data_IF_450967578173
#
_entry.id   IF_450967578173
#
_cell.length_a   1.000
_cell.length_b   1.000
_cell.length_c   1.000
_cell.angle_alpha   90.00
_cell.angle_beta   90.00
_cell.angle_gamma   90.00
#
_symmetry.space_group_name_H-M   'P 1'
#
loop_
_entity.id
_entity.type
_entity.pdbx_description
1 polymer ?
#
# COMPACT_ATOMS: atom_id res chain seq x y z
N UNK A 1 23.61 -27.58 -23.71
CA UNK A 1 22.54 -27.80 -22.70
C UNK A 1 22.32 -26.15 -22.62
N UNK A 2 21.35 -25.43 -23.07
CA UNK A 2 20.63 -23.53 -23.01
C UNK A 2 20.48 -23.54 -21.65
N UNK A 3 20.96 -22.87 -21.00
CA UNK A 3 20.71 -22.49 -19.17
C UNK A 3 19.24 -21.96 -19.86
N UNK A 4 18.24 -22.18 -19.29
CA UNK A 4 16.98 -21.17 -19.55
C UNK A 4 17.42 -19.93 -18.40
N UNK A 5 17.29 -18.76 -18.98
CA UNK A 5 17.11 -17.63 -18.46
C UNK A 5 16.54 -17.18 -17.11
N UNK A 6 17.93 -16.55 -16.82
CA UNK A 6 17.25 -15.91 -15.08
C UNK A 6 15.74 -15.73 -15.14
N UNK A 7 15.08 -15.91 -14.01
CA UNK A 7 13.45 -15.37 -14.13
C UNK A 7 13.51 -13.65 -13.52
N UNK A 8 13.06 -12.83 -14.35
CA UNK A 8 13.14 -11.46 -14.35
C UNK A 8 12.41 -10.97 -12.87
N UNK A 9 13.56 -10.29 -11.93
CA UNK A 9 13.09 -9.80 -10.83
C UNK A 9 11.36 -9.23 -10.86
N UNK A 10 10.94 -9.54 -9.51
CA UNK A 10 9.87 -9.26 -8.78
C UNK A 10 9.54 -7.45 -8.73
N UNK A 11 8.91 -6.79 -9.10
CA UNK A 11 8.64 -5.35 -9.01
C UNK A 11 7.59 -5.17 -8.16
N UNK A 12 7.76 -4.39 -6.98
CA UNK A 12 6.68 -3.98 -5.95
C UNK A 12 6.80 -2.66 -5.44
N UNK A 13 5.54 -1.77 -5.76
CA UNK A 13 5.55 -0.32 -5.25
C UNK A 13 4.37 -0.47 -4.13
N UNK A 14 4.87 0.49 -3.14
CA UNK A 14 5.17 0.78 -1.99
C UNK A 14 4.44 1.59 -1.43
N UNK A 15 3.01 1.90 -0.74
CA UNK A 15 2.17 3.18 -0.50
C UNK A 15 1.43 2.82 0.80
N UNK A 16 0.96 4.37 1.38
CA UNK A 16 0.31 4.40 2.49
C UNK A 16 -0.98 4.74 2.43
N UNK A 17 -1.98 4.57 3.25
CA UNK A 17 -3.58 5.07 3.17
C UNK A 17 -3.54 5.42 4.95
N UNK A 18 -4.14 6.58 4.90
CA UNK A 18 -4.15 7.39 6.39
C UNK A 18 -2.92 7.83 6.82
N UNK A 19 -2.56 8.63 7.74
CA UNK A 19 -1.40 8.84 8.45
C UNK A 19 -1.12 7.89 9.58
N UNK A 20 0.62 7.85 10.00
CA UNK A 20 1.01 7.13 11.34
C UNK A 20 0.74 8.27 12.37
N UNK A 21 0.35 9.18 12.17
CA UNK A 21 0.41 10.00 13.78
C UNK A 21 -0.70 9.96 14.86
N UNK A 22 -0.37 9.99 15.52
CA UNK A 22 -1.24 9.65 16.90
C UNK A 22 -1.21 10.95 17.90
N UNK A 23 -0.06 11.74 17.36
CA UNK A 23 -0.19 12.87 18.59
C UNK A 23 -0.04 14.07 17.94
N UNK A 24 -1.40 15.46 18.18
CA UNK A 24 -0.82 16.90 17.90
C UNK A 24 0.55 17.48 18.55
N UNK A 25 0.08 18.80 18.78
CA UNK A 25 1.05 19.35 19.02
C UNK A 25 0.85 19.50 20.88
N UNK A 26 1.93 19.64 21.71
CA UNK A 26 2.17 19.71 23.38
C UNK A 26 1.29 17.79 23.52
N UNK A 27 1.30 17.03 22.26
CA UNK A 27 1.17 15.62 23.16
C UNK A 27 -0.47 15.38 22.57
N UNK A 28 -1.61 16.16 22.26
CA UNK A 28 -2.74 16.12 22.32
C UNK A 28 -3.03 14.98 21.50
N UNK A 29 -3.63 14.08 21.62
CA UNK A 29 -4.56 12.47 21.19
C UNK A 29 -4.78 12.89 20.04
N UNK A 30 -4.38 12.38 18.69
CA UNK A 30 -5.41 13.18 17.43
C UNK A 30 -6.25 11.92 16.92
N UNK A 31 -6.15 10.72 17.16
CA UNK A 31 -7.02 9.36 17.32
C UNK A 31 -7.87 9.65 17.68
N UNK A 32 -8.92 9.38 16.85
CA UNK A 32 -10.67 9.73 17.18
C UNK A 32 -10.89 11.06 16.37
N UNK A 33 -9.94 12.07 16.73
CA UNK A 33 -10.75 13.42 16.67
C UNK A 33 -11.14 13.24 14.79
N UNK A 34 -12.36 14.45 14.34
CA UNK A 34 -12.22 14.27 13.37
C UNK A 34 -11.36 14.98 12.03
N UNK A 35 -11.26 14.14 10.79
CA UNK A 35 -10.12 14.24 10.10
C UNK A 35 -8.93 13.64 10.28
N UNK A 36 -8.93 12.85 11.62
CA UNK A 36 -7.89 11.93 11.48
C UNK A 36 -8.71 10.56 11.02
N UNK A 37 -7.33 9.75 10.22
CA UNK A 37 -8.06 8.71 10.10
C UNK A 37 -7.92 7.53 11.10
N UNK A 38 -8.74 6.03 11.25
CA UNK A 38 -8.92 5.51 11.98
C UNK A 38 -7.72 4.54 11.95
N UNK A 39 -7.53 4.16 10.55
CA UNK A 39 -6.55 3.19 10.38
C UNK A 39 -5.29 3.41 9.35
N UNK A 40 -4.02 2.86 9.91
CA UNK A 40 -3.09 3.25 9.20
C UNK A 40 -2.70 1.87 8.38
N UNK A 41 -2.47 1.97 6.81
CA UNK A 41 -2.45 0.89 6.07
C UNK A 41 -1.06 0.88 5.31
N UNK A 42 -0.36 0.63 5.32
CA UNK A 42 0.77 -0.09 4.19
C UNK A 42 0.49 -1.30 3.63
N UNK A 43 0.17 -0.73 1.90
CA UNK A 43 0.18 -1.96 0.58
C UNK A 43 1.35 -1.93 0.12
N UNK A 44 1.64 -3.27 -0.82
CA UNK A 44 2.41 -3.42 -1.86
C UNK A 44 1.86 -3.83 -3.23
N UNK A 45 1.67 -3.26 -4.23
CA UNK A 45 1.49 -3.52 -5.62
C UNK A 45 2.31 -4.16 -5.98
N UNK A 46 2.68 -5.61 -6.48
CA UNK A 46 3.14 -6.60 -7.34
C UNK A 46 3.05 -6.69 -8.79
N UNK A 47 3.66 -6.20 -9.55
CA UNK A 47 3.37 -5.82 -10.87
C UNK A 47 4.26 -6.50 -12.00
N UNK A 48 3.79 -7.38 -12.88
CA UNK A 48 4.62 -8.26 -13.69
C UNK A 48 5.57 -7.51 -14.62
N UNK A 49 4.38 -6.49 -15.25
CA UNK A 49 4.71 -5.54 -16.49
C UNK A 49 4.39 -3.93 -16.47
N UNK A 50 5.50 -3.22 -15.38
CA UNK A 50 4.99 -1.99 -14.79
C UNK A 50 5.33 -1.20 -16.19
N UNK A 51 6.08 -1.60 -17.10
CA UNK A 51 5.96 -0.77 -18.73
C UNK A 51 4.72 -0.95 -19.18
N UNK A 52 4.24 -2.08 -19.77
CA UNK A 52 3.02 -1.89 -19.89
C UNK A 52 1.91 -1.27 -19.01
N UNK A 53 1.84 -1.63 -17.80
CA UNK A 53 0.54 -0.75 -16.35
C UNK A 53 1.40 0.74 -17.18
N UNK A 54 1.99 1.56 -16.90
CA UNK A 54 2.82 2.68 -16.98
C UNK A 54 1.90 3.62 -18.89
N UNK A 55 2.36 2.37 -19.96
CA UNK A 55 1.97 3.01 -20.92
C UNK A 55 0.51 3.24 -21.10
N UNK A 56 -0.74 1.88 -20.80
CA UNK A 56 -1.70 1.99 -20.25
C UNK A 56 -2.32 3.60 -19.83
N UNK A 57 -1.83 3.61 -18.03
CA UNK A 57 -2.60 4.43 -17.39
C UNK A 57 -1.91 5.85 -18.27
N UNK A 58 -1.19 6.18 -18.64
CA UNK A 58 -0.38 7.38 -19.67
C UNK A 58 -1.77 7.36 -20.45
N UNK A 59 -1.61 6.86 -21.63
CA UNK A 59 -2.53 6.52 -22.36
C UNK A 59 -4.31 6.70 -21.96
N UNK A 60 -4.78 6.20 -21.11
CA UNK A 60 -5.97 6.44 -20.61
C UNK A 60 -5.93 7.99 -20.17
N UNK A 61 -4.82 9.03 -19.71
CA UNK A 61 -4.84 9.97 -18.82
C UNK A 61 -5.20 10.83 -19.78
N UNK A 62 -4.64 11.04 -20.79
CA UNK A 62 -4.41 11.37 -22.19
C UNK A 62 -5.85 11.68 -22.85
N UNK A 63 -6.31 10.36 -23.20
CA UNK A 63 -7.84 10.17 -23.57
C UNK A 63 -8.64 10.95 -22.67
N UNK A 64 -8.57 10.95 -21.25
CA UNK A 64 -9.71 11.35 -20.28
C UNK A 64 -9.44 12.75 -20.65
N UNK A 65 -7.63 13.75 -20.82
CA UNK A 65 -7.89 14.94 -20.78
C UNK A 65 -8.61 15.23 -22.12
N UNK A 66 -8.16 14.72 -23.25
CA UNK A 66 -9.08 14.95 -24.50
C UNK A 66 -10.54 15.03 -24.56
N UNK A 67 -11.30 14.15 -23.38
CA UNK A 67 -12.53 14.28 -23.45
C UNK A 67 -13.16 15.36 -23.41
N UNK A 68 -14.26 15.84 -23.99
CA UNK A 68 -15.03 17.34 -23.67
C UNK A 68 -16.02 17.32 -22.46
N UNK A 69 -16.11 15.78 -22.34
CA UNK A 69 -16.81 15.47 -20.63
C UNK A 69 -16.15 16.20 -19.93
N UNK A 70 -14.99 16.41 -19.51
CA UNK A 70 -13.70 16.92 -18.56
C UNK A 70 -13.16 18.44 -18.38
N UNK A 71 -13.36 18.75 -20.12
CA UNK A 71 -12.99 20.08 -20.35
C UNK A 71 -13.14 21.13 -19.11
N UNK A 72 -13.84 21.17 -18.65
CA UNK A 72 -14.03 22.46 -17.78
C UNK A 72 -14.10 21.93 -15.95
N UNK A 73 -13.59 20.58 -15.99
CA UNK A 73 -13.50 20.12 -14.43
C UNK A 73 -11.88 20.46 -13.67
N UNK A 74 -11.60 21.08 -12.32
CA UNK A 74 -10.81 21.72 -12.05
C UNK A 74 -9.40 20.82 -12.00
N UNK A 75 -9.63 19.56 -11.62
CA UNK A 75 -8.47 18.52 -11.27
C UNK A 75 -7.82 18.06 -12.64
N UNK A 76 -8.59 18.63 -13.57
CA UNK A 76 -8.15 17.87 -14.92
C UNK A 76 -7.62 19.22 -16.18
N UNK A 77 -7.20 20.14 -15.20
CA UNK A 77 -6.69 21.18 -15.49
C UNK A 77 -5.11 21.18 -15.02
N UNK A 78 -4.21 21.26 -15.49
CA UNK A 78 -2.58 21.10 -15.75
C UNK A 78 -2.08 22.14 -14.15
N UNK A 79 -3.11 23.00 -13.99
CA UNK A 79 -2.37 24.52 -13.46
C UNK A 79 -2.73 23.77 -11.93
N UNK A 80 -3.58 22.74 -11.43
CA UNK A 80 -4.16 22.49 -10.62
C UNK A 80 -3.20 21.24 -9.79
N UNK A 81 -2.45 20.59 -10.87
CA UNK A 81 -1.63 19.80 -10.37
C UNK A 81 -2.38 18.41 -9.90
N UNK A 82 -3.38 18.03 -10.31
CA UNK A 82 -3.84 17.01 -10.01
C UNK A 82 -4.16 15.95 -10.76
N UNK A 83 -5.42 15.13 -10.78
CA UNK A 83 -5.28 14.14 -12.30
C UNK A 83 -4.72 14.35 -13.57
N UNK A 84 -4.64 15.83 -13.70
CA UNK A 84 -3.96 16.08 -15.02
C UNK A 84 -2.52 15.25 -15.10
N UNK A 85 -1.70 15.56 -13.89
CA UNK A 85 -0.45 15.10 -13.73
C UNK A 85 -0.06 13.73 -13.76
N UNK A 86 -0.90 13.22 -12.57
CA UNK A 86 -1.28 11.87 -12.05
C UNK A 86 -2.33 11.70 -11.44
N UNK A 87 -2.74 10.20 -11.91
CA UNK A 87 -4.21 9.61 -11.15
C UNK A 87 -3.96 9.56 -9.51
N UNK A 88 -4.65 9.61 -8.50
CA UNK A 88 -4.77 10.16 -7.25
C UNK A 88 -6.07 9.68 -6.75
N UNK A 89 -6.11 8.35 -6.04
CA UNK A 89 -7.72 7.85 -6.10
C UNK A 89 -8.73 8.96 -5.32
N UNK A 90 -7.84 9.68 -4.44
CA UNK A 90 -8.84 10.20 -3.37
C UNK A 90 -9.47 11.46 -4.05
N UNK A 91 -8.58 12.25 -5.11
CA UNK A 91 -8.68 13.34 -5.46
C UNK A 91 -9.79 13.00 -6.92
N UNK A 92 -9.61 12.23 -7.62
CA UNK A 92 -9.88 11.48 -8.55
C UNK A 92 -11.21 11.64 -8.92
N UNK A 93 -12.08 11.91 -10.04
CA UNK A 93 -13.56 12.13 -9.95
C UNK A 93 -13.96 10.42 -9.66
N UNK A 94 -15.19 9.92 -9.46
CA UNK A 94 -15.91 8.87 -9.48
C UNK A 94 -15.73 7.78 -10.92
N UNK A 95 -15.90 8.87 -12.19
CA UNK A 95 -16.29 8.54 -13.26
C UNK A 95 -14.26 8.03 -13.85
N UNK A 96 -13.65 8.96 -13.45
CA UNK A 96 -11.97 8.81 -13.44
C UNK A 96 -11.83 7.35 -12.79
N UNK A 97 -11.98 7.43 -11.62
CA UNK A 97 -11.38 6.29 -10.69
C UNK A 97 -11.82 4.82 -11.24
N UNK A 98 -13.05 4.41 -12.33
CA UNK A 98 -13.83 3.44 -13.01
C UNK A 98 -13.18 3.00 -13.97
N UNK A 99 -12.47 4.57 -14.81
CA UNK A 99 -11.60 3.83 -15.79
C UNK A 99 -10.52 3.32 -15.48
N UNK A 100 -9.83 4.11 -14.25
CA UNK A 100 -8.53 3.71 -14.12
C UNK A 100 -8.51 1.81 -13.31
N UNK A 101 -9.59 1.82 -12.49
CA UNK A 101 -10.10 0.66 -11.91
C UNK A 101 -10.04 -0.65 -13.22
N UNK A 102 -10.45 -0.10 -14.21
CA UNK A 102 -10.73 -1.16 -15.54
C UNK A 102 -9.46 -1.75 -16.43
N UNK A 103 -8.59 -0.40 -16.01
CA UNK A 103 -7.22 -0.50 -16.46
C UNK A 103 -6.41 -1.64 -15.78
N UNK A 104 -6.50 -1.11 -14.36
CA UNK A 104 -5.64 -2.04 -13.34
C UNK A 104 -6.25 -3.24 -13.00
N UNK A 105 -7.54 -4.28 -13.37
CA UNK A 105 -8.07 -4.86 -13.62
C UNK A 105 -7.26 -6.42 -14.89
N UNK A 106 -7.32 -5.36 -15.93
CA UNK A 106 -6.80 -6.00 -16.87
C UNK A 106 -5.06 -6.11 -17.00
N UNK A 107 -4.53 -5.89 -16.26
CA UNK A 107 -3.10 -6.40 -15.86
C UNK A 107 -2.65 -7.48 -14.69
N UNK A 108 -1.13 -8.20 -14.86
CA UNK A 108 -1.10 -9.22 -13.92
C UNK A 108 -0.53 -8.62 -12.68
N UNK A 109 -0.89 -7.91 -11.72
CA UNK A 109 -0.79 -7.75 -10.51
C UNK A 109 -1.25 -8.34 -9.23
N UNK A 110 -0.51 -7.87 -8.35
CA UNK A 110 -0.99 -8.61 -7.18
C UNK A 110 -0.74 -8.00 -5.98
N UNK A 111 -2.08 -7.69 -5.16
CA UNK A 111 -1.77 -6.45 -4.58
C UNK A 111 -1.85 -7.35 -2.55
N UNK A 112 -0.97 -6.53 -1.67
CA UNK A 112 -1.09 -7.01 -0.26
C UNK A 112 -0.85 -6.03 0.44
N UNK A 113 -1.45 -6.47 1.68
CA UNK A 113 -1.68 -5.23 2.22
C UNK A 113 -1.59 -5.19 3.69
N UNK A 114 -1.14 -4.61 4.59
CA UNK A 114 -1.24 -4.66 6.41
C UNK A 114 -1.92 -3.58 7.32
N UNK A 115 -2.63 -4.21 8.27
CA UNK A 115 -3.88 -2.64 8.53
C UNK A 115 -3.38 -2.35 9.90
N UNK A 116 -3.37 -1.99 10.49
CA UNK A 116 -3.25 -1.07 11.85
C UNK A 116 -4.46 -0.29 12.14
N UNK A 117 -5.22 -0.90 13.50
CA UNK A 117 -6.35 -0.03 13.62
C UNK A 117 -5.40 1.41 15.00
N UNK A 118 -5.33 2.53 14.47
CA UNK A 118 -4.23 3.63 15.14
C UNK A 118 -4.88 3.56 17.11
N UNK A 119 -6.04 3.27 17.31
CA UNK A 119 -6.44 3.36 18.86
C UNK A 119 -5.64 2.05 19.19
N UNK A 120 -5.38 0.96 18.86
CA UNK A 120 -4.03 -0.48 19.56
C UNK A 120 -3.20 0.29 19.51
N UNK A 121 -2.36 0.95 18.69
CA UNK A 121 -1.34 1.34 18.34
C UNK A 121 -1.16 2.81 19.53
N UNK A 122 -1.82 3.35 19.77
CA UNK A 122 -1.87 4.18 20.81
C UNK A 122 -2.21 3.28 22.72
N UNK A 123 -2.91 2.29 22.53
CA UNK A 123 -2.66 1.78 23.68
C UNK A 123 -1.41 1.15 24.21
N UNK A 124 -0.92 0.88 23.06
CA UNK A 124 0.53 0.27 23.16
C UNK A 124 1.62 1.29 23.55
N UNK A 125 1.19 2.35 23.05
CA UNK A 125 2.12 3.90 23.59
C UNK A 125 1.91 3.68 24.49
N UNK A 126 1.00 4.33 25.11
CA UNK A 126 0.58 4.52 26.31
C UNK A 126 1.33 3.23 27.31
N UNK A 127 0.43 2.67 27.38
CA UNK A 127 1.59 0.96 28.13
C UNK A 127 3.17 1.05 28.54
N UNK A 128 3.73 1.35 27.13
CA UNK A 128 4.84 1.63 26.86
C UNK A 128 5.37 2.69 27.51
N UNK A 129 5.27 3.92 27.69
CA UNK A 129 5.44 5.45 28.35
C UNK A 129 4.81 5.00 29.68
N UNK A 130 4.28 4.00 30.16
CA UNK A 130 3.62 3.80 31.63
C UNK A 130 5.00 3.11 32.15
N UNK A 131 6.03 2.10 31.23
CA UNK A 131 6.88 1.33 31.74
C UNK A 131 8.39 2.11 31.64
N UNK A 132 8.60 3.20 30.55
CA UNK A 132 9.51 4.00 30.09
C UNK A 132 9.52 5.57 29.82
N UNK A 133 8.94 6.64 30.83
CA UNK A 133 8.89 7.66 30.67
C UNK A 133 9.64 8.70 29.26
N UNK A 134 10.99 7.86 29.41
CA UNK A 134 11.87 8.62 28.02
C UNK A 134 11.05 8.12 26.74
N UNK A 135 10.42 7.34 26.70
CA UNK A 135 10.00 6.61 25.40
C UNK A 135 8.89 7.58 24.44
N UNK A 136 9.17 8.24 23.45
CA UNK A 136 8.49 8.89 22.28
C UNK A 136 8.06 7.99 20.85
N UNK A 137 6.84 8.21 21.14
CA UNK A 137 6.31 7.39 19.66
C UNK A 137 6.82 8.33 18.86
N UNK A 138 7.65 8.02 17.75
CA UNK A 138 7.93 7.90 16.25
C UNK A 138 6.92 7.70 14.64
N UNK A 139 6.21 8.20 14.40
CA UNK A 139 5.12 8.02 13.20
C UNK A 139 5.89 6.83 12.13
N UNK A 140 7.20 7.37 11.86
CA UNK A 140 8.33 6.27 10.79
C UNK A 140 8.33 5.26 11.85
N UNK A 141 8.59 5.10 13.22
CA UNK A 141 8.86 3.85 13.89
C UNK A 141 7.71 2.93 13.27
N UNK A 142 6.77 3.44 13.05
CA UNK A 142 5.25 2.57 13.01
C UNK A 142 5.31 2.30 11.50
N UNK A 143 5.47 2.85 10.86
CA UNK A 143 6.08 3.04 9.05
C UNK A 143 6.57 1.51 8.76
N UNK A 144 7.66 1.71 9.57
CA UNK A 144 9.12 0.91 9.64
C UNK A 144 8.62 -0.49 9.67
N UNK A 145 7.96 -0.84 11.06
CA UNK A 145 7.49 -2.25 11.32
C UNK A 145 6.38 -2.35 10.38
N UNK A 146 5.58 -2.25 9.58
CA UNK A 146 4.63 -2.12 8.93
C UNK A 146 5.51 -2.91 7.56
N UNK A 147 6.53 -2.01 7.12
CA UNK A 147 7.65 -2.92 5.94
C UNK A 147 7.57 -3.97 6.38
N UNK A 148 8.38 -4.35 7.43
CA UNK A 148 9.15 -5.55 7.81
C UNK A 148 8.16 -6.57 8.08
N UNK A 149 6.66 -5.99 8.38
CA UNK A 149 5.59 -7.08 8.39
C UNK A 149 5.07 -7.66 7.35
N UNK A 150 4.89 -6.54 6.20
CA UNK A 150 4.36 -6.95 5.02
C UNK A 150 5.44 -7.70 4.04
N UNK A 151 6.69 -7.37 4.66
CA UNK A 151 7.58 -8.14 3.52
C UNK A 151 8.09 -9.64 4.11
N UNK A 152 7.72 -10.00 5.46
CA UNK A 152 8.01 -11.09 6.19
C UNK A 152 8.24 -12.42 5.53
N UNK A 153 7.10 -12.26 4.85
CA UNK A 153 6.71 -13.65 4.14
C UNK A 153 7.31 -13.42 2.53
N UNK A 154 7.63 -13.06 2.11
CA UNK A 154 7.36 -12.14 0.52
C UNK A 154 9.22 -12.16 0.15
N UNK A 155 10.47 -12.19 0.62
CA UNK A 155 11.44 -11.67 0.38
C UNK A 155 12.15 -12.71 -0.27
N UNK A 156 11.90 -14.23 -0.33
CA UNK A 156 12.13 -15.33 -0.39
C UNK A 156 11.74 -16.11 -1.78
N UNK A 157 10.92 -15.37 -2.32
CA UNK A 157 9.97 -15.58 -2.85
C UNK A 157 10.28 -15.48 -4.46
N UNK A 158 11.53 -15.34 -4.81
CA UNK A 158 12.25 -15.35 -6.03
C UNK A 158 13.80 -14.68 -6.01
N UNK A 159 14.72 -14.91 -7.04
CA UNK A 159 16.12 -14.29 -6.81
C UNK A 159 16.10 -12.85 -6.51
N UNK A 160 15.64 -12.46 -7.03
CA UNK A 160 15.47 -10.45 -6.92
C UNK A 160 14.38 -10.06 -6.80
N UNK A 161 14.60 -8.90 -5.80
CA UNK A 161 13.56 -8.13 -5.39
C UNK A 161 13.53 -6.85 -5.54
N UNK A 162 12.73 -5.65 -6.61
CA UNK A 162 12.94 -4.60 -6.68
C UNK A 162 11.72 -4.08 -5.89
N UNK A 163 12.22 -2.57 -4.89
CA UNK A 163 10.96 -2.06 -4.07
C UNK A 163 10.89 -0.50 -4.39
N UNK A 164 9.81 -0.47 -5.06
CA UNK A 164 9.98 0.97 -4.88
C UNK A 164 8.82 1.65 -3.99
N UNK A 165 9.40 2.64 -3.15
CA UNK A 165 8.48 2.88 -2.28
C UNK A 165 7.86 4.73 -2.34
N UNK A 166 6.59 5.14 -2.24
CA UNK A 166 6.22 6.12 -1.98
C UNK A 166 6.79 7.26 -1.63
N UNK A 167 7.56 8.71 -2.10
CA UNK A 167 7.75 9.29 -1.57
C UNK A 167 7.72 9.80 -0.18
N UNK A 168 7.38 10.23 0.89
CA UNK A 168 7.12 11.01 1.66
C UNK A 168 7.88 12.11 2.78
N UNK A 169 7.13 13.29 1.71
CA UNK A 169 7.72 14.66 1.71
C UNK A 169 9.16 14.52 1.56
N UNK A 170 9.89 15.70 1.52
CA UNK A 170 11.40 15.84 1.18
C UNK A 170 12.56 15.09 1.57
N UNK A 171 12.22 14.53 2.56
CA UNK A 171 13.63 13.31 3.47
C UNK A 171 13.71 12.32 2.68
N UNK A 172 14.90 11.84 2.01
CA UNK A 172 15.44 10.36 1.67
C UNK A 172 15.68 9.51 3.16
N UNK A 173 14.62 8.38 2.95
CA UNK A 173 14.36 7.48 3.72
C UNK A 173 15.05 5.93 3.69
N UNK A 174 15.68 6.00 2.20
CA UNK A 174 15.89 4.88 1.72
C UNK A 174 16.84 4.09 2.37
N UNK A 175 17.96 4.11 3.34
CA UNK A 175 18.75 4.12 4.46
C UNK A 175 17.63 2.99 5.33
N UNK A 176 16.46 4.10 6.07
CA UNK A 176 15.93 3.51 6.81
C UNK A 176 14.96 2.59 6.19
N UNK A 177 14.52 2.12 4.87
CA UNK A 177 14.01 1.22 4.00
C UNK A 177 14.19 0.21 3.92
N UNK A 178 15.82 0.33 3.64
CA UNK A 178 16.54 -0.98 3.57
C UNK A 178 16.67 -1.69 4.69
N UNK A 179 16.65 -0.84 6.03
CA UNK A 179 16.71 -1.31 7.63
C UNK A 179 15.78 -2.58 7.68
N UNK A 180 14.40 -1.85 7.59
CA UNK A 180 13.47 -2.55 7.39
C UNK A 180 12.99 -3.56 6.68
N UNK A 181 13.45 -3.78 5.64
CA UNK A 181 13.47 -4.72 4.69
C UNK A 181 14.58 -5.78 5.19
N UNK A 182 15.77 -5.49 5.60
CA UNK A 182 16.83 -6.25 6.30
C UNK A 182 15.93 -7.41 7.75
N UNK A 183 15.22 -6.09 8.65
CA UNK A 183 14.51 -6.78 9.51
C UNK A 183 13.57 -8.05 9.50
N UNK A 184 12.75 -7.45 7.86
CA UNK A 184 12.27 -8.65 7.72
C UNK A 184 12.69 -10.13 7.30
N UNK A 185 14.09 -9.44 6.48
CA UNK A 185 15.20 -11.07 6.04
C UNK A 185 15.12 -11.63 7.55
N UNK A 186 15.56 -11.03 8.15
CA UNK A 186 16.39 -11.75 9.77
C UNK A 186 15.16 -12.21 10.19
N UNK A 187 14.27 -11.74 10.44
CA UNK A 187 12.91 -12.48 11.09
C UNK A 187 12.48 -13.48 10.08
N UNK A 188 12.47 -13.23 9.16
CA UNK A 188 12.06 -14.86 8.41
C UNK A 188 13.15 -15.95 8.89
N UNK A 189 14.53 -15.61 8.41
CA UNK A 189 15.52 -16.63 8.63
C UNK A 189 15.57 -17.15 9.81
N UNK A 190 15.21 -16.50 10.47
CA UNK A 190 15.58 -16.97 12.36
C UNK A 190 14.44 -17.99 12.62
N UNK A 191 13.06 -17.83 11.72
CA UNK A 191 11.64 -18.10 12.46
C UNK A 191 11.38 -19.65 11.52
N UNK A 192 12.41 -19.61 10.56
CA UNK A 192 12.13 -20.51 8.96
C UNK A 192 13.18 -21.20 9.21
N UNK A 193 14.23 -21.05 10.06
CA UNK A 193 15.90 -21.58 9.41
C UNK A 193 16.09 -21.81 8.36
N UNK A 194 15.87 -21.06 7.29
CA UNK A 194 16.07 -20.53 5.85
C UNK A 194 16.79 -19.13 5.21
N UNK A 195 17.65 -19.64 5.34
CA UNK A 195 18.71 -18.41 4.51
C UNK A 195 17.39 -17.73 3.35
N UNK A 196 17.63 -16.70 3.29
CA UNK A 196 17.20 -15.41 2.09
C UNK A 196 18.41 -14.90 1.00
N UNK A 197 18.25 -15.48 -0.20
CA UNK A 197 19.66 -15.61 -0.48
C UNK A 197 19.02 -13.90 -2.23
N UNK A 198 18.07 -13.86 -1.78
CA UNK A 198 16.94 -12.98 -2.90
C UNK A 198 18.11 -11.25 -2.69
N UNK A 199 18.35 -10.74 -3.95
CA UNK A 199 19.06 -9.73 -4.10
C UNK A 199 17.44 -8.59 -3.65
N UNK A 200 17.79 -7.88 -3.12
CA UNK A 200 16.61 -6.67 -2.55
C UNK A 200 17.36 -5.15 -2.59
N UNK A 201 16.71 -4.61 -3.89
CA UNK A 201 16.88 -3.09 -3.86
C UNK A 201 15.70 -2.54 -3.27
N UNK A 202 15.99 -1.30 -3.24
CA UNK A 202 15.15 -0.29 -2.35
C UNK A 202 15.18 0.97 -3.09
N UNK A 203 14.39 1.83 -3.62
CA UNK A 203 13.93 2.83 -3.89
C UNK A 203 12.94 3.60 -3.65
N UNK A 204 13.36 4.83 -3.65
CA UNK A 204 12.01 5.71 -3.16
C UNK A 204 11.34 6.68 -4.80
N UNK A 205 10.45 7.36 -5.20
CA UNK A 205 10.20 7.62 -6.59
C UNK A 205 8.68 8.36 -5.76
N UNK A 206 8.10 9.65 -6.45
CA UNK A 206 7.03 10.09 -6.46
C UNK A 206 6.19 9.82 -7.44
N UNK A 207 5.41 9.64 -7.05
CA UNK A 207 4.01 8.97 -7.76
C UNK A 207 3.31 9.44 -9.16
N UNK A 208 4.15 10.97 -9.28
CA UNK A 208 3.83 11.78 -10.57
C UNK A 208 4.62 11.02 -11.47
N UNK A 209 5.19 10.21 -10.82
CA UNK A 209 7.33 10.00 -12.25
C UNK A 209 6.95 8.49 -12.32
N UNK A 210 5.84 8.19 -11.16
CA UNK A 210 5.78 6.37 -11.16
C UNK A 210 4.62 5.69 -11.15
N UNK A 211 4.18 5.79 -12.24
CA UNK A 211 2.45 5.23 -12.10
C UNK A 211 2.15 3.79 -11.45
N UNK A 212 3.31 2.80 -11.51
CA UNK A 212 2.85 1.64 -10.44
C UNK A 212 2.17 2.10 -9.17
N UNK A 213 3.27 3.18 -8.98
CA UNK A 213 2.57 3.71 -7.41
C UNK A 213 0.82 4.44 -7.54
N UNK A 214 0.50 4.99 -8.41
CA UNK A 214 -0.38 5.23 -8.63
C UNK A 214 -1.45 4.33 -8.90
N UNK A 215 -1.12 3.04 -9.05
CA UNK A 215 -2.04 1.83 -8.92
C UNK A 215 -2.14 1.07 -7.76
N UNK A 216 -1.03 1.31 -7.17
CA UNK A 216 -0.63 0.95 -5.29
C UNK A 216 -1.83 2.04 -4.55
N UNK A 217 -1.57 3.29 -5.09
CA UNK A 217 -2.84 4.23 -4.06
C UNK A 217 -4.17 3.84 -4.63
N UNK A 218 -4.45 3.27 -5.95
CA UNK A 218 -6.15 2.80 -5.59
C UNK A 218 -6.16 1.71 -4.81
N UNK A 219 -5.31 1.00 -5.31
CA UNK A 219 -5.76 -0.74 -4.69
C UNK A 219 -5.84 -0.06 -2.95
N UNK A 220 -4.73 0.87 -2.31
CA UNK A 220 -5.03 0.86 -1.14
C UNK A 220 -6.02 2.06 -0.79
N UNK A 221 -6.76 2.92 -1.53
CA UNK A 221 -7.77 4.10 -1.24
C UNK A 221 -9.19 2.75 -1.31
N UNK A 222 -9.29 1.73 -2.01
CA UNK A 222 -10.46 1.00 -1.97
C UNK A 222 -10.75 -0.15 -0.51
N UNK A 223 -9.50 -0.23 0.07
CA UNK A 223 -8.95 -0.83 1.00
C UNK A 223 -9.67 -0.01 1.99
N UNK A 224 -8.71 1.50 2.21
CA UNK A 224 -8.99 2.13 2.98
C UNK A 224 -11.03 2.46 3.11
N UNK A 225 -11.90 2.99 2.10
CA UNK A 225 -12.94 2.62 1.94
C UNK A 225 -13.96 2.02 2.53
N UNK A 226 -12.98 0.60 2.41
CA UNK A 226 -13.65 -0.61 3.39
C UNK A 226 -13.70 -0.26 5.06
N UNK A 227 -12.25 -0.05 5.13
CA UNK A 227 -11.85 0.04 6.90
C UNK A 227 -12.64 1.10 7.82
N UNK A 228 -12.57 2.60 6.93
CA UNK A 228 -13.13 3.63 7.54
C UNK A 228 -14.56 3.75 7.57
N UNK A 229 -15.23 3.97 5.94
CA UNK A 229 -16.47 4.12 5.43
C UNK A 229 -17.32 2.75 5.82
N UNK A 230 -16.57 1.96 5.81
CA UNK A 230 -17.36 0.27 5.29
C UNK A 230 -17.81 0.45 4.27
N UNK A 231 -17.11 0.58 2.92
CA UNK A 231 -17.85 1.07 1.75
C UNK A 231 -16.96 0.32 0.83
N UNK A 232 -17.93 -1.37 0.55
CA UNK A 232 -17.28 -2.92 0.48
C UNK A 232 -17.04 -2.78 -0.93
N UNK A 233 -17.73 -1.89 -1.55
CA UNK A 233 -18.15 -2.12 -3.44
C UNK A 233 -16.15 -2.16 -3.90
N UNK A 234 -15.60 -1.37 -3.58
CA UNK A 234 -14.62 -1.27 -3.95
C UNK A 234 -13.17 -2.24 -3.86
N UNK A 235 -13.25 -2.64 -2.52
CA UNK A 235 -12.46 -4.11 -1.80
C UNK A 235 -13.22 -4.82 -2.59
N UNK A 236 -14.39 -5.78 -2.67
CA UNK A 236 -14.94 -6.34 -3.85
C UNK A 236 -14.59 -6.31 -5.26
N UNK A 237 -14.13 -5.41 -5.74
CA UNK A 237 -14.36 -4.76 -7.33
C UNK A 237 -12.85 -5.56 -7.35
N UNK A 238 -11.59 -5.17 -6.62
CA UNK A 238 -10.17 -5.86 -6.73
C UNK A 238 -9.48 -6.48 -6.20
N UNK A 239 -10.68 -7.36 -5.32
CA UNK A 239 -10.39 -8.97 -4.48
C UNK A 239 -9.67 -9.54 -5.41
N UNK A 240 -10.08 -9.99 -6.75
CA UNK A 240 -9.12 -11.09 -7.44
C UNK A 240 -7.99 -10.57 -7.63
N UNK A 241 -7.68 -9.61 -7.80
CA UNK A 241 -5.96 -9.10 -7.70
C UNK A 241 -5.37 -9.02 -6.32
N UNK A 242 -6.40 -9.33 -5.48
CA UNK A 242 -5.63 -9.31 -3.62
C UNK A 242 -4.97 -10.69 -3.63
N UNK A 243 -3.80 -10.86 -3.06
CA UNK A 243 -3.01 -12.04 -2.37
C UNK A 243 -3.32 -12.16 -0.96
N UNK A 244 -3.54 -10.75 -0.20
CA UNK A 244 -3.36 -11.17 1.15
C UNK A 244 -3.65 -9.83 2.23
N UNK A 245 -4.22 -9.34 2.64
CA UNK A 245 -4.44 -8.38 3.96
C UNK A 245 -4.40 -8.90 4.98
N UNK A 246 -3.51 -8.65 5.94
CA UNK A 246 -3.20 -8.38 7.25
C UNK A 246 -3.65 -7.66 8.11
N UNK A 247 -4.44 -7.89 8.42
CA UNK A 247 -5.54 -7.12 9.64
C UNK A 247 -4.60 -7.47 11.41
N UNK A 248 -3.86 -6.39 11.79
CA UNK A 248 -2.85 -7.07 12.53
C UNK A 248 -3.91 -7.05 13.98
N UNK A 249 -4.53 -6.23 13.97
CA UNK A 249 -5.60 -5.92 15.32
C UNK A 249 -6.67 -6.47 15.79
N UNK A 250 -6.68 -7.19 14.90
CA UNK A 250 -8.18 -8.07 14.82
C UNK A 250 -7.49 -9.50 15.41
N UNK A 251 -7.15 -9.69 16.88
CA UNK A 251 -6.79 -10.72 17.44
C UNK A 251 -7.86 -11.85 17.75
N UNK A 252 -9.38 -11.53 17.72
CA UNK A 252 -10.49 -12.15 18.53
C UNK A 252 -10.39 -13.61 17.79
N UNK A 253 -9.70 -14.37 17.13
CA UNK A 253 -9.55 -15.31 16.16
C UNK A 253 -7.81 -15.87 16.84
N UNK A 254 -7.14 -15.18 16.56
CA UNK A 254 -5.46 -15.62 16.56
C UNK A 254 -4.84 -14.35 17.33
N UNK A 255 -3.63 -14.62 17.93
CA UNK A 255 -2.93 -12.85 18.41
C UNK A 255 -1.98 -12.41 17.66
N UNK A 256 -1.41 -13.12 16.64
CA UNK A 256 -1.24 -12.21 15.50
C UNK A 256 -1.70 -11.81 14.17
N UNK A 257 -3.25 -11.23 14.69
CA UNK A 257 -4.24 -10.50 13.31
C UNK A 257 -4.88 -11.76 13.20
N UNK A 258 -5.84 -11.11 11.95
CA UNK A 258 -6.50 -11.92 10.83
C UNK A 258 -5.63 -11.69 9.58
N UNK A 259 -6.39 -12.80 8.92
CA UNK A 259 -5.38 -13.33 7.25
C UNK A 259 -6.75 -12.97 6.65
N UNK A 260 -6.67 -12.49 5.40
CA UNK A 260 -7.73 -12.26 4.52
C UNK A 260 -6.89 -12.54 3.38
N UNK A 261 -7.54 -13.85 2.38
CA UNK A 261 -6.58 -14.45 1.40
C UNK A 261 -8.18 -14.73 0.04
N UNK A 262 -7.81 -15.20 -1.08
CA UNK A 262 -8.68 -15.29 -1.97
C UNK A 262 -9.68 -16.46 -1.61
N UNK A 263 -9.24 -17.50 -0.20
CA UNK A 263 -9.93 -18.30 -0.05
C UNK A 263 -10.28 -17.83 1.70
N UNK A 264 -10.75 -16.98 1.99
CA UNK A 264 -10.92 -16.49 3.13
C UNK A 264 -10.74 -15.00 2.87
N UNK A 265 -12.17 -14.45 2.11
CA UNK A 265 -12.31 -12.93 1.80
C UNK A 265 -12.47 -11.78 2.86
N UNK A 266 -12.00 -10.62 2.56
CA UNK A 266 -12.61 -9.46 3.72
C UNK A 266 -14.25 -9.32 3.62
N UNK A 267 -14.25 -9.48 2.68
CA UNK A 267 -16.08 -9.49 2.26
C UNK A 267 -16.53 -10.51 1.67
N UNK A 268 -17.51 -11.15 1.96
CA UNK A 268 -18.78 -11.74 0.76
C UNK A 268 -18.03 -11.55 -0.50
N UNK A 269 -17.30 -12.35 -1.15
CA UNK A 269 -17.32 -12.25 -2.93
C UNK A 269 -18.59 -12.48 -3.10
N UNK A 270 -19.89 -11.49 -3.46
CA UNK A 270 -20.92 -11.72 -3.92
C UNK A 270 -20.68 -12.54 -5.76
N UNK A 271 -21.09 -13.70 -6.01
CA UNK A 271 -20.51 -14.60 -7.22
C UNK A 271 -21.92 -14.12 -7.83
N UNK A 272 -21.87 -13.00 -8.49
CA UNK A 272 -23.06 -12.59 -9.86
C UNK A 272 -22.01 -11.29 -10.29
N UNK A 273 -22.38 -11.77 -11.56
CA UNK A 273 -22.18 -11.24 -12.92
C UNK A 273 -21.45 -12.34 -13.67
N UNK A 274 -22.61 -13.39 -14.28
CA UNK A 274 -21.70 -13.87 -15.22
C UNK A 274 -22.31 -12.76 -16.53
#
# INVERSE_FOLDING_TARGET
MTATPPAPPRRCFVDEAGDATLFGARGRVLVGEPGCSRFFMLGALEVRDPVALATDLTALRLQLLADPYFKDVPSMQPARRKTAIAFHAKDDLPEVRREVFRVLLQHDVQFHAVVRDKQRVLDYVRARNALDERYRYQPNELYDTLVARLFKNRLHLGPELEVCFASRGKADRSAALRQALQTARARFEAKWQRHVEARIEARQAAAAHEPALQAADYFLWALQRHYELGESRFVQLIWPKVGVVQAVDETAVAPYGAYYTKKKPLVAVTSGLG
#
